data_IF_565301586814
#
_entry.id   IF_565301586814
#
_cell.length_a   1.000
_cell.length_b   1.000
_cell.length_c   1.000
_cell.angle_alpha   90.00
_cell.angle_beta   90.00
_cell.angle_gamma   90.00
#
_symmetry.space_group_name_H-M   'P 1'
#
loop_
_entity.id
_entity.type
_entity.pdbx_description
1 polymer ?
#
# COMPACT_ATOMS: atom_id res chain seq x y z
N UNK A 1 -0.13 -6.36 18.79
CA UNK A 1 -0.81 -6.28 17.26
C UNK A 1 -1.14 -7.92 17.36
N UNK A 2 0.10 -8.68 17.17
CA UNK A 2 0.03 -10.14 16.46
C UNK A 2 -0.96 -11.04 16.91
N UNK A 3 -1.12 -11.02 18.19
CA UNK A 3 -1.71 -11.63 19.75
C UNK A 3 -3.25 -11.41 19.26
N UNK A 4 -3.42 -10.02 19.43
CA UNK A 4 -4.73 -9.63 19.36
C UNK A 4 -6.00 -10.27 18.15
N UNK A 5 -4.49 -9.94 17.06
CA UNK A 5 -5.32 -10.26 15.25
C UNK A 5 -5.49 -12.05 15.13
N UNK A 6 -4.49 -12.49 16.05
CA UNK A 6 -5.03 -14.18 15.90
C UNK A 6 -5.49 -14.60 16.89
N UNK A 7 -5.86 -14.13 17.90
CA UNK A 7 -6.54 -14.38 18.88
C UNK A 7 -8.07 -14.46 18.47
N UNK A 8 -8.45 -13.15 18.06
CA UNK A 8 -9.64 -13.08 17.26
C UNK A 8 -10.76 -12.32 18.25
N UNK A 9 -11.38 -11.53 17.63
CA UNK A 9 -12.59 -11.03 18.30
C UNK A 9 -13.59 -12.39 18.61
N UNK A 10 -14.04 -12.48 19.23
CA UNK A 10 -14.93 -13.92 19.68
C UNK A 10 -16.54 -13.40 19.03
N UNK A 11 -17.12 -12.31 18.86
CA UNK A 11 -17.88 -11.47 18.05
C UNK A 11 -17.47 -11.17 17.27
N UNK A 12 -18.74 -11.43 15.84
CA UNK A 12 -18.71 -10.52 14.95
C UNK A 12 -19.80 -9.44 14.83
N UNK A 13 -20.52 -9.54 15.77
CA UNK A 13 -21.28 -8.06 15.97
C UNK A 13 -20.13 -6.72 15.86
N UNK A 14 -19.07 -7.24 17.32
CA UNK A 14 -18.14 -5.81 17.60
C UNK A 14 -16.92 -5.69 16.35
N UNK A 15 -17.00 -6.62 15.42
CA UNK A 15 -16.47 -6.21 14.55
C UNK A 15 -16.96 -5.15 13.23
N UNK A 16 -17.69 -5.86 13.00
CA UNK A 16 -18.86 -4.69 12.37
C UNK A 16 -19.44 -3.23 12.94
N UNK A 17 -19.32 -3.65 13.90
CA UNK A 17 -20.04 -2.15 14.82
C UNK A 17 -18.97 -1.25 14.60
N UNK A 18 -17.14 -1.84 14.95
CA UNK A 18 -16.18 -1.18 14.87
C UNK A 18 -15.64 -0.67 13.46
N UNK A 19 -15.79 -1.65 12.63
CA UNK A 19 -15.86 -0.87 11.32
C UNK A 19 -16.88 0.21 10.56
N UNK A 20 -18.25 -0.34 11.33
CA UNK A 20 -19.30 0.78 11.16
C UNK A 20 -18.71 2.44 11.62
N UNK A 21 -18.59 2.25 13.23
CA UNK A 21 -18.32 3.16 13.92
C UNK A 21 -17.00 4.23 13.08
N UNK A 22 -15.95 3.46 12.56
CA UNK A 22 -14.98 4.12 12.03
C UNK A 22 -15.32 4.44 10.48
N UNK A 23 -16.08 3.75 9.62
CA UNK A 23 -16.53 4.29 8.30
C UNK A 23 -17.15 5.60 8.65
N UNK A 24 -18.21 5.61 9.82
CA UNK A 24 -18.82 6.83 9.94
C UNK A 24 -18.07 8.02 10.89
N UNK A 25 -17.50 7.85 11.26
CA UNK A 25 -16.81 8.87 11.78
C UNK A 25 -16.17 9.37 10.97
N UNK A 26 -15.32 8.73 9.61
CA UNK A 26 -15.10 9.70 8.45
C UNK A 26 -15.82 10.48 7.43
N UNK A 27 -17.20 10.43 7.54
CA UNK A 27 -18.47 10.67 6.96
C UNK A 27 -18.26 9.56 5.74
N UNK A 28 -17.80 8.31 5.82
CA UNK A 28 -18.19 7.54 5.01
C UNK A 28 -19.63 7.00 4.93
N UNK A 29 -20.33 6.68 4.51
CA UNK A 29 -21.67 6.67 5.13
C UNK A 29 -22.07 4.97 4.55
N UNK A 30 -22.14 4.20 5.38
CA UNK A 30 -22.53 3.06 5.23
C UNK A 30 -23.34 2.02 6.04
N UNK A 31 -24.09 0.89 5.10
CA UNK A 31 -24.72 0.71 4.28
C UNK A 31 -25.64 1.54 3.14
N UNK A 32 -26.12 2.78 4.26
CA UNK A 32 -27.23 3.29 3.73
C UNK A 32 -26.73 4.76 3.88
N UNK A 33 -27.11 5.66 2.92
CA UNK A 33 -27.20 7.09 3.04
C UNK A 33 -28.08 7.85 3.68
N UNK A 34 -27.68 8.19 4.87
CA UNK A 34 -28.80 8.46 5.73
C UNK A 34 -28.22 9.91 6.37
N UNK A 35 -28.62 10.55 6.26
CA UNK A 35 -28.77 12.15 6.55
C UNK A 35 -27.67 13.07 6.50
N UNK A 36 -26.65 12.86 5.63
CA UNK A 36 -25.25 14.15 4.92
C UNK A 36 -25.71 13.97 3.73
N UNK A 37 -26.63 14.43 3.10
CA UNK A 37 -26.36 15.11 1.90
C UNK A 37 -25.00 15.47 1.28
N UNK A 38 -23.74 14.71 1.66
CA UNK A 38 -22.50 15.52 1.63
C UNK A 38 -22.57 14.64 0.47
N UNK A 39 -22.80 16.01 -0.97
CA UNK A 39 -22.71 15.87 -2.58
C UNK A 39 -21.29 14.69 -2.53
N UNK A 40 -21.58 13.47 -2.77
CA UNK A 40 -20.16 12.71 -3.03
C UNK A 40 -19.73 12.71 -4.18
N UNK A 41 -18.61 14.12 -4.75
CA UNK A 41 -18.00 14.37 -5.51
C UNK A 41 -16.91 13.16 -6.03
N UNK A 42 -16.57 13.00 -7.80
CA UNK A 42 -15.22 12.94 -8.16
C UNK A 42 -13.92 12.71 -6.96
N UNK A 43 -13.71 14.26 -6.67
CA UNK A 43 -12.47 14.65 -5.95
C UNK A 43 -12.62 13.91 -4.32
N UNK A 44 -13.70 13.73 -3.88
CA UNK A 44 -14.49 13.39 -2.78
C UNK A 44 -14.15 11.72 -2.60
N UNK A 45 -14.31 10.84 -3.49
CA UNK A 45 -13.92 9.58 -4.00
C UNK A 45 -12.52 9.40 -4.05
N UNK A 46 -11.69 10.12 -4.45
CA UNK A 46 -10.75 10.60 -4.88
C UNK A 46 -9.76 10.43 -3.26
N UNK A 47 -10.18 11.56 -3.15
CA UNK A 47 -9.70 11.80 -1.10
C UNK A 47 -9.74 9.96 -0.42
N UNK A 48 -11.18 9.64 -0.38
CA UNK A 48 -10.82 8.42 0.35
C UNK A 48 -9.67 7.43 -0.11
N UNK A 49 -9.53 7.23 -1.75
CA UNK A 49 -8.60 6.38 -1.60
C UNK A 49 -7.54 6.41 -1.60
N UNK A 50 -6.62 7.80 -1.44
CA UNK A 50 -5.56 8.30 -1.68
C UNK A 50 -5.63 8.58 0.02
N UNK A 51 -6.46 8.65 1.05
CA UNK A 51 -6.45 8.33 2.39
C UNK A 51 -6.02 6.97 2.86
N UNK A 52 -7.19 6.09 2.24
CA UNK A 52 -6.81 4.44 2.46
C UNK A 52 -5.58 4.18 2.26
N UNK A 53 -4.79 4.66 1.19
CA UNK A 53 -3.32 4.29 0.66
C UNK A 53 -2.44 4.97 1.51
N UNK A 54 -2.21 5.98 2.06
CA UNK A 54 -1.39 7.18 2.82
C UNK A 54 -1.65 7.26 4.16
N UNK A 55 -2.46 7.20 4.64
CA UNK A 55 -3.08 7.46 6.08
C UNK A 55 -3.78 6.23 6.59
N UNK A 56 -3.72 4.74 5.72
CA UNK A 56 -3.85 3.61 6.91
C UNK A 56 -3.42 2.63 6.16
N UNK A 57 -2.40 3.08 4.93
CA UNK A 57 -1.36 2.59 4.16
C UNK A 57 -2.16 0.96 4.08
N UNK A 58 -3.46 0.59 3.11
CA UNK A 58 -4.20 0.11 2.60
C UNK A 58 -4.33 0.31 1.34
N UNK A 59 -2.94 0.50 0.22
CA UNK A 59 -3.07 0.91 -0.91
C UNK A 59 -4.31 -0.31 -1.72
N UNK A 60 -5.56 0.09 -1.33
CA UNK A 60 -6.48 -1.57 -2.27
C UNK A 60 -6.28 -0.75 -3.77
N UNK A 61 -6.47 0.29 -4.23
CA UNK A 61 -6.63 0.69 -6.00
C UNK A 61 -5.02 0.81 -6.33
N UNK A 62 -3.90 1.47 -5.71
CA UNK A 62 -3.29 1.70 -6.02
C UNK A 62 -2.07 2.43 -4.69
N UNK A 63 -0.83 2.41 -4.49
CA UNK A 63 0.26 2.58 -3.70
C UNK A 63 0.23 4.52 -4.22
N UNK A 64 0.38 5.09 -2.84
CA UNK A 64 1.20 6.47 -3.15
C UNK A 64 1.89 6.55 -2.47
N UNK A 65 3.13 7.29 -2.80
CA UNK A 65 4.08 8.06 -1.82
C UNK A 65 4.83 9.23 -2.47
N UNK A 66 4.90 9.93 -1.10
CA UNK A 66 5.80 11.23 -1.50
C UNK A 66 7.05 10.70 -1.41
N UNK A 67 7.61 11.01 -2.86
CA UNK A 67 9.22 10.83 -3.33
C UNK A 67 10.28 11.72 -2.13
N UNK A 68 11.23 11.85 -1.95
CA UNK A 68 12.15 12.52 -1.36
C UNK A 68 12.84 13.22 -2.72
N UNK A 69 12.64 15.04 -2.01
CA UNK A 69 12.82 15.28 -3.37
C UNK A 69 14.97 15.40 -3.12
N UNK A 70 15.17 14.53 -4.86
CA UNK A 70 16.30 14.52 -5.50
C UNK A 70 17.00 15.85 -5.52
N UNK A 71 17.77 16.45 -4.39
CA UNK A 71 18.92 17.77 -4.77
C UNK A 71 19.27 17.96 -6.30
N UNK A 72 19.12 17.13 -7.41
CA UNK A 72 19.48 17.09 -8.76
C UNK A 72 19.23 18.48 -9.56
N UNK A 73 19.88 19.06 -10.01
CA UNK A 73 19.85 20.72 -10.61
C UNK A 73 18.54 20.87 -11.98
N UNK A 74 17.71 20.09 -11.89
CA UNK A 74 16.72 20.53 -12.81
C UNK A 74 14.94 20.41 -12.31
N UNK A 75 14.90 19.72 -11.00
CA UNK A 75 13.46 19.50 -10.08
C UNK A 75 13.98 20.56 -9.25
N UNK A 76 14.57 21.63 -8.51
CA UNK A 76 15.13 21.75 -7.29
C UNK A 76 13.81 22.64 -6.72
N UNK A 77 12.71 22.28 -7.18
CA UNK A 77 11.59 23.13 -6.23
C UNK A 77 10.50 22.34 -6.25
N UNK A 78 9.76 21.30 -7.03
CA UNK A 78 9.18 20.71 -7.28
C UNK A 78 8.92 18.92 -6.38
N UNK A 79 7.73 18.97 -5.74
CA UNK A 79 7.99 17.85 -4.45
C UNK A 79 7.47 16.32 -5.92
N UNK A 80 7.23 15.23 -5.89
CA UNK A 80 7.31 13.97 -6.65
C UNK A 80 6.04 13.26 -5.59
N UNK A 81 5.16 12.84 -6.37
CA UNK A 81 4.45 12.01 -6.05
C UNK A 81 4.44 10.87 -6.76
N UNK A 82 4.34 9.74 -5.89
CA UNK A 82 4.64 8.20 -6.67
C UNK A 82 3.56 7.69 -6.66
N UNK A 83 2.84 7.50 -7.40
CA UNK A 83 1.75 6.47 -8.00
C UNK A 83 2.22 5.18 -8.72
N UNK A 84 2.11 3.95 -8.06
CA UNK A 84 2.33 2.74 -8.30
C UNK A 84 1.01 1.38 -8.07
N UNK A 85 0.85 0.49 -8.79
CA UNK A 85 0.09 0.08 -9.18
C UNK A 85 0.24 -0.93 -7.66
N UNK A 86 -1.41 -1.61 -6.84
CA UNK A 86 -1.05 -2.27 -5.54
C UNK A 86 -1.48 -3.72 -6.14
N UNK A 87 -0.48 -4.21 -5.39
CA UNK A 87 -0.85 -5.78 -5.34
C UNK A 87 -2.20 -6.76 -4.82
N UNK A 88 -2.73 -6.17 -3.68
CA UNK A 88 -3.79 -6.30 -3.84
C UNK A 88 -5.16 -6.02 -4.95
N UNK A 89 -5.07 -5.17 -5.65
CA UNK A 89 -5.72 -4.85 -6.42
C UNK A 89 -5.84 -6.23 -8.06
N UNK A 90 -4.37 -6.83 -7.58
CA UNK A 90 -4.64 -8.24 -8.62
C UNK A 90 -4.87 -9.62 -7.92
N UNK A 91 -4.26 -9.45 -6.72
CA UNK A 91 -4.87 -10.82 -5.72
C UNK A 91 -6.66 -10.77 -6.27
N UNK A 92 -6.84 -9.18 -5.68
CA UNK A 92 -8.33 -9.07 -5.80
C UNK A 92 -9.23 -9.47 -7.21
N UNK A 93 -8.13 -9.14 -8.14
CA UNK A 93 -9.23 -9.52 -9.54
C UNK A 93 -8.95 -11.14 -9.48
N UNK A 94 -8.09 -12.02 -8.99
CA UNK A 94 -7.96 -13.65 -9.25
C UNK A 94 -9.12 -14.00 -8.42
N UNK A 95 -8.91 -13.58 -7.44
CA UNK A 95 -9.93 -14.00 -5.75
C UNK A 95 -11.94 -13.82 -6.84
N UNK A 96 -11.92 -12.39 -7.72
CA UNK A 96 -13.03 -12.54 -8.32
C UNK A 96 -13.19 -13.40 -9.34
N UNK A 97 -12.17 -13.03 -10.11
CA UNK A 97 -12.36 -14.43 -11.55
C UNK A 97 -12.63 -15.70 -10.92
N UNK A 98 -11.82 -16.44 -9.51
CA UNK A 98 -12.13 -17.52 -9.23
C UNK A 98 -13.29 -18.01 -8.73
N UNK A 99 -14.42 -16.67 -7.76
CA UNK A 99 -15.54 -16.60 -7.35
C UNK A 99 -16.37 -16.80 -8.31
N UNK A 100 -16.17 -16.27 -9.57
CA UNK A 100 -17.56 -16.09 -10.47
C UNK A 100 -17.41 -17.05 -11.43
N UNK A 101 -16.12 -18.21 -11.21
CA UNK A 101 -16.41 -19.64 -11.71
C UNK A 101 -17.24 -20.61 -10.71
N UNK A 102 -17.41 -20.57 -9.70
CA UNK A 102 -18.99 -21.23 -9.01
C UNK A 102 -20.45 -19.96 -8.32
N UNK A 103 -21.00 -20.95 -9.04
CA UNK A 103 -22.37 -20.41 -9.04
C UNK A 103 -23.14 -19.77 -8.31
N UNK A 104 -22.44 -20.65 -6.98
CA UNK A 104 -22.86 -19.60 -5.38
C UNK A 104 -22.66 -18.72 -5.04
N UNK A 105 -21.06 -18.60 -5.57
CA UNK A 105 -19.91 -18.20 -4.57
C UNK A 105 -19.97 -16.43 -4.21
N UNK A 106 -20.43 -15.89 -5.81
CA UNK A 106 -20.44 -14.10 -5.38
C UNK A 106 -21.79 -14.07 -3.96
N UNK A 107 -23.41 -15.24 -3.99
CA UNK A 107 -23.84 -14.88 -3.64
C UNK A 107 -23.83 -15.14 -2.21
N UNK A 108 -22.97 -16.37 -1.66
CA UNK A 108 -22.55 -16.70 -0.28
C UNK A 108 -21.23 -15.67 0.16
N UNK A 109 -20.45 -15.17 -0.72
CA UNK A 109 -19.45 -14.39 -0.26
C UNK A 109 -20.31 -13.05 0.46
N UNK A 110 -21.30 -12.21 -0.57
CA UNK A 110 -22.19 -11.14 -0.46
C UNK A 110 -23.38 -11.36 0.63
N UNK A 111 -23.90 -12.49 0.81
CA UNK A 111 -24.85 -12.81 1.82
C UNK A 111 -24.34 -12.50 3.50
N UNK A 112 -23.05 -13.27 3.15
CA UNK A 112 -22.53 -13.35 5.05
C UNK A 112 -22.17 -11.77 5.34
N UNK A 113 -21.84 -11.13 4.82
CA UNK A 113 -21.52 -9.66 5.09
C UNK A 113 -22.22 -8.85 5.19
N UNK A 114 -23.69 -9.28 4.60
CA UNK A 114 -24.88 -8.40 4.54
C UNK A 114 -25.60 -8.98 5.42
N UNK A 115 -25.72 -10.05 6.25
CA UNK A 115 -26.20 -10.82 7.54
C UNK A 115 -25.76 -10.54 8.63
N UNK A 116 -24.38 -10.29 8.58
CA UNK A 116 -23.51 -9.27 9.74
C UNK A 116 -23.98 -7.97 9.79
N UNK A 117 -24.35 -7.24 8.67
CA UNK A 117 -24.59 -6.16 8.58
C UNK A 117 -26.19 -5.48 8.76
N UNK A 118 -27.27 -6.36 8.55
CA UNK A 118 -28.59 -6.73 8.46
C UNK A 118 -28.84 -6.62 10.00
N UNK A 119 -28.05 -7.49 10.96
CA UNK A 119 -28.37 -7.95 11.90
C UNK A 119 -27.88 -6.47 13.12
N UNK A 120 -27.46 -5.71 12.96
CA UNK A 120 -26.89 -4.47 13.52
C UNK A 120 -27.27 -3.32 12.71
N UNK A 121 -27.87 -3.52 11.41
CA UNK A 121 -29.11 -1.95 11.32
C UNK A 121 -29.87 -3.08 9.81
N UNK A 122 -31.20 -2.86 10.43
CA UNK A 122 -32.03 -3.31 9.05
C UNK A 122 -31.87 -2.25 8.24
N UNK A 123 -31.98 -2.77 6.71
CA UNK A 123 -31.22 -1.58 5.60
C UNK A 123 -32.81 -1.03 5.13
N UNK A 124 -33.20 0.05 4.87
CA UNK A 124 -33.85 0.77 4.00
C UNK A 124 -34.02 0.26 2.55
N UNK A 125 -33.36 -0.59 1.87
CA UNK A 125 -33.28 -1.27 0.86
C UNK A 125 -32.98 -3.17 0.77
N UNK A 126 -33.54 -3.80 -0.03
CA UNK A 126 -33.42 -4.98 0.09
C UNK A 126 -31.83 -5.34 -0.58
N UNK A 127 -31.93 -7.21 0.05
CA UNK A 127 -30.51 -7.51 -0.30
C UNK A 127 -30.27 -7.59 -1.65
N UNK A 128 -31.04 -8.26 -2.65
CA UNK A 128 -31.40 -7.67 -3.94
C UNK A 128 -31.47 -7.56 -4.13
N UNK A 129 -31.88 -5.77 -3.89
CA UNK A 129 -31.76 -4.52 -4.63
C UNK A 129 -30.64 -3.90 -4.48
N UNK A 130 -29.86 -4.30 -3.31
CA UNK A 130 -28.27 -3.81 -3.01
C UNK A 130 -27.18 -4.68 -3.95
N UNK A 131 -27.38 -6.05 -3.87
CA UNK A 131 -26.41 -6.93 -4.75
C UNK A 131 -26.59 -6.53 -6.36
N UNK A 132 -27.96 -5.93 -7.01
CA UNK A 132 -27.80 -5.83 -8.28
C UNK A 132 -27.64 -4.56 -8.63
N UNK A 133 -27.73 -3.44 -7.54
CA UNK A 133 -27.12 -2.10 -7.74
C UNK A 133 -25.52 -1.88 -7.74
N UNK A 134 -24.93 -2.64 -6.74
CA UNK A 134 -23.38 -1.87 -6.49
C UNK A 134 -23.18 -2.75 -6.21
N UNK A 135 -23.00 -4.51 -6.02
CA UNK A 135 -21.90 -5.60 -5.80
C UNK A 135 -20.84 -6.11 -6.61
N UNK A 136 -21.41 -7.23 -7.83
CA UNK A 136 -20.16 -8.16 -8.13
C UNK A 136 -19.40 -7.71 -9.52
N UNK A 137 -20.11 -6.81 -9.92
CA UNK A 137 -19.90 -6.48 -11.68
C UNK A 137 -18.65 -5.21 -11.48
N UNK A 138 -19.41 -4.10 -10.68
CA UNK A 138 -19.11 -3.03 -10.70
C UNK A 138 -17.32 -3.05 -10.08
N UNK A 139 -17.22 -4.68 -8.84
CA UNK A 139 -15.50 -4.57 -8.14
C UNK A 139 -15.16 -5.28 -9.20
N UNK A 140 -15.60 -6.04 -10.02
CA UNK A 140 -14.77 -7.20 -10.87
C UNK A 140 -14.22 -5.98 -12.09
N UNK A 141 -14.79 -5.18 -12.43
CA UNK A 141 -14.79 -4.05 -13.90
C UNK A 141 -13.51 -2.78 -12.77
N UNK A 142 -13.88 -2.56 -11.54
CA UNK A 142 -12.76 -1.87 -10.72
C UNK A 142 -11.42 -2.70 -10.78
N UNK A 143 -11.48 -3.99 -10.27
CA UNK A 143 -10.48 -4.90 -10.11
C UNK A 143 -9.68 -5.23 -11.11
N UNK A 144 -10.38 -5.92 -12.63
CA UNK A 144 -9.64 -5.55 -14.06
C UNK A 144 -9.13 -4.71 -14.27
N UNK A 145 -9.44 -3.66 -14.31
CA UNK A 145 -8.78 -2.55 -15.12
C UNK A 145 -7.54 -2.32 -13.98
N UNK A 146 -7.66 -2.41 -12.86
CA UNK A 146 -6.93 -2.29 -12.23
C UNK A 146 -5.39 -3.15 -12.43
N UNK A 147 -5.93 -4.14 -12.33
CA UNK A 147 -4.99 -5.74 -12.68
C UNK A 147 -4.66 -5.51 -13.74
N UNK A 148 -4.92 -4.94 -14.89
CA UNK A 148 -4.38 -4.95 -16.15
C UNK A 148 -3.07 -3.85 -16.28
N UNK A 149 -3.16 -3.00 -15.33
CA UNK A 149 -1.79 -2.30 -15.40
C UNK A 149 -0.96 -2.84 -14.90
N UNK A 150 -0.78 -3.80 -13.76
CA UNK A 150 -0.01 -4.53 -13.67
C UNK A 150 0.85 -5.84 -14.81
N UNK A 151 0.20 -5.98 -15.66
CA UNK A 151 0.38 -7.31 -16.64
C UNK A 151 1.08 -7.01 -17.86
N UNK A 152 1.52 -5.38 -18.38
CA UNK A 152 2.36 -4.72 -18.90
C UNK A 152 4.22 -5.46 -18.48
N UNK A 153 4.52 -6.47 -18.81
CA UNK A 153 6.09 -6.23 -19.11
C UNK A 153 7.29 -5.17 -18.58
N UNK A 154 6.91 -4.46 -19.10
CA UNK A 154 7.77 -2.97 -19.23
C UNK A 154 6.59 -2.10 -18.50
N UNK A 155 7.38 -1.20 -17.41
CA UNK A 155 7.00 0.14 -17.04
C UNK A 155 7.28 1.15 -18.15
N UNK A 156 6.00 1.67 -18.18
CA UNK A 156 6.12 2.91 -18.98
C UNK A 156 6.13 4.08 -17.87
N UNK A 157 7.23 4.27 -17.47
CA UNK A 157 6.40 5.60 -16.10
C UNK A 157 6.13 7.25 -16.56
N UNK A 158 5.62 7.51 -16.03
CA UNK A 158 4.90 9.03 -16.84
C UNK A 158 5.64 9.98 -15.78
N UNK A 159 5.61 11.42 -16.26
CA UNK A 159 5.70 12.54 -15.21
C UNK A 159 4.84 13.49 -15.69
N UNK A 160 3.98 13.87 -14.92
CA UNK A 160 2.73 15.16 -14.74
C UNK A 160 2.80 15.96 -14.01
N UNK A 161 3.07 17.41 -14.61
CA UNK A 161 2.41 18.34 -13.06
C UNK A 161 1.05 17.95 -12.75
N UNK A 162 0.60 18.37 -11.25
CA UNK A 162 -0.70 17.92 -10.89
C UNK A 162 -1.59 18.94 -11.61
N UNK A 163 -0.74 19.85 -12.18
CA UNK A 163 -2.25 21.02 -12.58
C UNK A 163 -2.27 20.67 -13.91
N UNK A 164 -1.88 19.39 -15.00
CA UNK A 164 -2.20 18.81 -16.23
C UNK A 164 -2.59 17.49 -15.68
N UNK A 165 -2.99 16.82 -14.51
CA UNK A 165 -3.39 16.05 -14.26
C UNK A 165 -5.11 15.46 -15.14
N UNK A 166 -5.96 16.83 -14.94
CA UNK A 166 -7.05 16.95 -15.80
C UNK A 166 -6.91 16.56 -17.77
N UNK A 167 -5.77 16.42 -18.19
CA UNK A 167 -5.23 15.93 -19.63
C UNK A 167 -5.56 14.65 -19.79
N UNK A 168 -5.11 14.22 -18.57
CA UNK A 168 -5.26 12.50 -18.57
C UNK A 168 -7.06 11.47 -17.67
N UNK A 169 -7.15 12.13 -16.73
CA UNK A 169 -8.16 12.12 -15.78
C UNK A 169 -9.06 12.84 -15.66
N UNK A 170 -9.65 12.42 -16.95
CA UNK A 170 -10.82 13.69 -17.23
C UNK A 170 -11.94 14.12 -16.21
N UNK A 171 -12.54 13.07 -15.53
CA UNK A 171 -13.16 13.86 -14.48
C UNK A 171 -13.04 13.98 -13.22
N UNK A 172 -11.21 14.40 -12.61
CA UNK A 172 -10.59 14.47 -11.91
C UNK A 172 -10.00 15.89 -12.37
N UNK A 173 -10.30 17.31 -11.53
CA UNK A 173 -9.87 18.69 -12.18
C UNK A 173 -8.16 18.88 -11.49
N UNK A 174 -7.60 19.83 -11.70
CA UNK A 174 -6.50 20.02 -10.81
C UNK A 174 -6.41 20.73 -9.09
N UNK A 175 -8.02 21.25 -9.17
CA UNK A 175 -8.38 21.31 -7.52
C UNK A 175 -8.40 20.40 -6.78
N UNK A 176 -9.19 19.25 -7.42
CA UNK A 176 -9.54 17.82 -6.97
C UNK A 176 -8.00 16.86 -6.48
N UNK A 177 -7.00 16.92 -7.27
CA UNK A 177 -5.74 16.34 -7.31
C UNK A 177 -5.05 16.83 -5.80
N UNK A 178 -5.12 18.31 -5.95
CA UNK A 178 -4.48 19.16 -4.85
C UNK A 178 -5.03 18.90 -3.46
N UNK A 179 -6.32 19.16 -3.44
CA UNK A 179 -7.25 18.92 -2.39
C UNK A 179 -6.85 17.36 -1.74
N UNK A 180 -6.74 16.17 -2.26
CA UNK A 180 -7.02 15.38 -2.45
C UNK A 180 -5.37 14.69 -1.68
N UNK A 181 -4.46 15.24 -2.15
CA UNK A 181 -2.91 14.74 -1.32
C UNK A 181 -2.84 15.76 -0.45
N UNK A 182 -3.35 17.28 -0.58
CA UNK A 182 -3.34 18.02 0.78
C UNK A 182 -4.18 17.23 1.75
N UNK A 183 -5.09 16.56 1.96
CA UNK A 183 -6.37 16.02 3.09
C UNK A 183 -5.17 14.58 3.58
N UNK A 184 -3.96 13.81 2.70
CA UNK A 184 -3.06 13.15 3.30
C UNK A 184 -2.02 13.53 3.63
N UNK A 185 -1.31 14.50 3.01
CA UNK A 185 -0.21 14.88 3.51
C UNK A 185 -0.08 16.61 3.84
N UNK A 186 -1.21 16.82 4.10
CA UNK A 186 -1.05 18.40 4.88
C UNK A 186 -0.86 18.47 6.65
N UNK A 187 -1.37 17.38 6.83
CA UNK A 187 -0.89 17.11 8.91
C UNK A 187 0.56 17.36 8.39
N UNK A 188 1.47 17.08 7.59
CA UNK A 188 2.67 17.26 7.49
C UNK A 188 3.27 18.43 7.05
N UNK A 189 2.39 19.32 7.13
CA UNK A 189 2.88 21.08 6.63
C UNK A 189 3.57 21.27 5.03
N UNK A 190 2.83 19.92 4.01
CA UNK A 190 3.55 20.09 2.86
C UNK A 190 2.57 20.58 2.45
N UNK A 191 2.82 22.13 1.69
CA UNK A 191 1.90 22.74 0.88
C UNK A 191 2.05 22.36 -0.76
N UNK A 192 1.74 21.20 -1.17
CA UNK A 192 1.32 20.70 -1.98
C UNK A 192 0.67 21.02 -3.35
N UNK A 193 0.57 21.76 -4.12
CA UNK A 193 0.46 22.40 -5.31
C UNK A 193 0.43 21.92 -6.67
N UNK A 194 -0.31 22.61 -7.59
CA UNK A 194 -0.57 22.50 -9.16
C UNK A 194 0.77 21.98 -9.59
N UNK A 195 1.70 22.49 -9.25
CA UNK A 195 3.56 22.60 -10.53
C UNK A 195 3.93 21.14 -9.59
N UNK A 196 3.57 20.48 -8.49
CA UNK A 196 4.09 19.04 -7.80
C UNK A 196 4.13 18.08 -9.38
N UNK A 197 4.84 17.36 -8.97
CA UNK A 197 4.99 16.23 -10.13
C UNK A 197 4.28 15.18 -9.49
N UNK A 198 3.12 14.32 -10.40
CA UNK A 198 3.12 13.06 -10.17
C UNK A 198 3.94 12.11 -11.05
N UNK A 199 4.39 11.01 -10.32
CA UNK A 199 5.17 9.93 -10.92
C UNK A 199 4.46 8.88 -11.35
N UNK A 200 3.84 8.39 -12.07
CA UNK A 200 2.63 6.98 -12.60
C UNK A 200 4.01 6.61 -12.82
N UNK A 201 4.01 5.08 -11.88
CA UNK A 201 5.73 3.99 -13.02
C UNK A 201 5.00 3.01 -13.91
N UNK A 202 3.46 3.40 -13.95
CA UNK A 202 2.84 2.79 -15.24
C UNK A 202 1.86 3.65 -15.86
N UNK A 203 2.14 3.68 -16.95
CA UNK A 203 0.83 4.72 -17.78
C UNK A 203 -0.49 4.40 -17.77
N UNK A 204 -0.44 2.90 -17.95
CA UNK A 204 -1.42 2.06 -17.35
C UNK A 204 -2.50 2.44 -16.37
N UNK A 205 -1.63 2.70 -14.92
CA UNK A 205 -2.80 3.04 -13.90
C UNK A 205 -3.26 4.42 -14.02
N UNK A 206 -2.45 5.24 -14.58
CA UNK A 206 -3.45 6.60 -15.39
C UNK A 206 -4.40 6.18 -16.06
N UNK A 207 -4.28 5.56 -17.48
CA UNK A 207 -5.62 5.21 -17.87
C UNK A 207 -6.63 4.09 -17.18
N UNK A 208 -5.93 3.15 -16.26
CA UNK A 208 -6.90 2.58 -15.66
C UNK A 208 -8.03 3.66 -14.71
N UNK A 209 -7.27 4.74 -13.69
CA UNK A 209 -7.69 5.42 -12.98
C UNK A 209 -8.96 6.53 -14.09
N UNK A 210 -8.21 6.90 -14.89
CA UNK A 210 -9.42 7.41 -16.13
C UNK A 210 -10.45 7.05 -16.44
N UNK A 211 -10.16 5.50 -16.67
CA UNK A 211 -11.12 5.01 -17.69
C UNK A 211 -12.66 4.72 -16.07
N UNK A 212 -12.13 4.63 -14.91
CA UNK A 212 -12.83 3.94 -13.45
C UNK A 212 -13.39 5.48 -13.50
N UNK A 213 -13.14 6.49 -13.23
CA UNK A 213 -13.61 7.85 -12.53
C UNK A 213 -14.81 8.51 -13.90
N UNK A 214 -14.28 7.67 -15.25
CA UNK A 214 -15.11 8.38 -16.56
C UNK A 214 -16.41 7.23 -16.64
N UNK A 215 -16.17 6.18 -15.99
CA UNK A 215 -17.00 5.21 -16.21
C UNK A 215 -18.11 4.91 -15.47
N UNK A 216 -17.80 5.09 -13.90
CA UNK A 216 -18.38 5.41 -12.96
C UNK A 216 -18.68 6.12 -12.26
N UNK A 217 -19.71 6.48 -11.25
CA UNK A 217 -20.10 7.71 -10.40
C UNK A 217 -19.61 8.05 -9.18
N UNK A 218 -19.67 8.72 -8.69
CA UNK A 218 -18.45 8.93 -7.97
C UNK A 218 -19.48 8.22 -6.22
N UNK A 219 -20.25 8.17 -6.66
CA UNK A 219 -20.98 7.36 -5.82
C UNK A 219 -20.76 6.10 -5.65
N UNK A 220 -20.41 5.42 -6.53
CA UNK A 220 -20.24 3.49 -7.10
C UNK A 220 -18.43 3.33 -6.40
N UNK A 221 -17.81 4.81 -6.31
CA UNK A 221 -16.16 4.26 -6.61
C UNK A 221 -16.35 4.52 -5.30
N UNK A 222 -17.16 5.52 -4.21
CA UNK A 222 -16.73 5.25 -2.93
C UNK A 222 -17.52 4.40 -2.29
N UNK A 223 -18.46 3.93 -2.42
CA UNK A 223 -18.89 2.32 -2.24
C UNK A 223 -18.54 1.66 -2.04
N UNK A 224 -17.80 1.35 -3.74
CA UNK A 224 -17.15 0.03 -4.21
C UNK A 224 -15.71 0.71 -2.91
N UNK A 225 -15.04 1.57 -2.56
CA UNK A 225 -13.62 1.92 -1.74
C UNK A 225 -14.28 1.60 -0.33
N UNK A 226 -15.40 1.55 0.12
CA UNK A 226 -15.21 1.64 1.67
C UNK A 226 -15.80 -0.02 1.92
N UNK A 227 -16.63 -0.93 1.08
CA UNK A 227 -16.87 -1.98 1.12
C UNK A 227 -15.64 -2.80 0.79
N UNK A 228 -14.59 -2.15 0.10
CA UNK A 228 -13.45 -3.56 -0.47
C UNK A 228 -12.69 -3.37 1.20
N UNK A 229 -12.37 -2.50 1.99
CA UNK A 229 -11.88 -1.73 2.83
C UNK A 229 -12.42 -2.48 4.17
N UNK A 230 -13.97 -2.80 4.15
CA UNK A 230 -14.41 -3.30 5.38
C UNK A 230 -14.40 -4.99 4.98
N UNK A 231 -14.14 -5.46 3.98
CA UNK A 231 -13.71 -6.84 3.74
C UNK A 231 -12.33 -6.94 3.97
N UNK A 232 -11.07 -6.35 3.43
CA UNK A 232 -9.65 -6.16 3.63
C UNK A 232 -9.90 -6.50 5.26
N UNK A 233 -10.66 -5.35 6.02
CA UNK A 233 -9.99 -5.72 7.15
C UNK A 233 -10.72 -6.24 8.24
N UNK A 234 -12.06 -6.62 7.80
CA UNK A 234 -12.95 -7.70 8.21
C UNK A 234 -12.47 -9.28 8.10
N UNK A 235 -11.63 -9.29 7.07
CA UNK A 235 -10.68 -10.72 7.16
C UNK A 235 -10.17 -10.87 8.09
N UNK A 236 -9.40 -9.61 8.56
CA UNK A 236 -7.96 -9.66 9.89
C UNK A 236 -8.69 -9.70 10.88
N UNK A 237 -10.13 -9.22 11.46
CA UNK A 237 -10.63 -9.10 12.41
C UNK A 237 -11.48 -10.21 12.67
N UNK A 238 -11.74 -11.26 11.91
CA UNK A 238 -12.73 -12.32 12.00
C UNK A 238 -12.46 -13.47 11.17
N UNK A 239 -12.09 -14.75 12.11
CA UNK A 239 -12.12 -16.09 11.11
C UNK A 239 -12.95 -16.31 9.83
N UNK A 240 -14.39 -15.98 10.19
CA UNK A 240 -15.04 -16.15 9.71
C UNK A 240 -15.83 -15.65 8.22
N UNK A 241 -15.53 -14.09 8.52
CA UNK A 241 -15.30 -12.96 7.75
C UNK A 241 -13.98 -13.48 6.50
N UNK A 242 -13.03 -14.16 7.31
CA UNK A 242 -11.77 -14.43 6.48
C UNK A 242 -12.13 -15.80 5.52
N UNK A 243 -12.91 -16.59 6.38
CA UNK A 243 -13.37 -17.85 5.66
C UNK A 243 -14.56 -17.89 4.57
N UNK A 244 -15.30 -16.45 4.52
CA UNK A 244 -16.47 -15.86 3.76
C UNK A 244 -15.98 -15.55 2.21
N UNK A 245 -14.83 -14.34 2.63
CA UNK A 245 -13.94 -13.58 2.09
C UNK A 245 -13.41 -14.30 1.19
N UNK A 246 -12.43 -15.50 1.24
CA UNK A 246 -11.48 -16.33 0.64
C UNK A 246 -12.30 -17.72 0.23
N UNK A 247 -13.83 -17.94 0.50
CA UNK A 247 -14.15 -18.95 -0.04
C UNK A 247 -13.37 -20.26 0.27
N UNK A 248 -13.04 -20.13 2.19
CA UNK A 248 -11.63 -21.25 2.34
C UNK A 248 -12.45 -22.11 3.55
N UNK A 249 -12.34 -23.10 3.51
CA UNK A 249 -12.96 -23.96 4.98
C UNK A 249 -11.56 -23.65 6.48
N UNK A 250 -10.78 -23.76 5.92
CA UNK A 250 -9.39 -22.70 6.97
C UNK A 250 -9.05 -21.61 6.91
N UNK A 251 -10.10 -20.84 7.49
CA UNK A 251 -10.37 -19.44 7.63
C UNK A 251 -9.38 -19.07 8.53
N UNK A 252 -8.83 -19.76 10.08
CA UNK A 252 -7.90 -19.46 10.54
C UNK A 252 -6.90 -19.61 10.27
N UNK A 253 -6.13 -20.42 9.72
CA UNK A 253 -4.80 -20.47 9.07
C UNK A 253 -4.86 -19.31 8.03
N UNK A 254 -5.91 -19.00 7.55
CA UNK A 254 -5.79 -17.66 6.13
C UNK A 254 -4.95 -16.47 6.98
N UNK A 255 -6.55 -16.57 8.06
CA UNK A 255 -6.53 -15.26 8.77
C UNK A 255 -4.97 -14.88 9.55
N UNK A 256 -4.54 -16.20 10.09
CA UNK A 256 -2.82 -16.09 10.79
C UNK A 256 -2.19 -15.68 9.81
N UNK A 257 -2.04 -15.83 8.10
CA UNK A 257 -1.17 -15.39 7.09
C UNK A 257 -1.59 -13.46 6.75
N UNK A 258 -3.34 -13.50 7.13
CA UNK A 258 -3.69 -12.34 6.65
C UNK A 258 -2.82 -11.23 7.96
N UNK A 259 -2.74 -11.48 9.10
CA UNK A 259 -2.41 -10.80 10.41
C UNK A 259 -1.05 -10.36 10.42
N UNK A 260 -0.08 -11.90 10.19
CA UNK A 260 1.10 -11.54 9.54
C UNK A 260 1.44 -10.30 8.70
N UNK A 261 0.65 -10.53 7.25
CA UNK A 261 1.08 -9.57 6.63
C UNK A 261 0.84 -7.90 7.36
N UNK A 262 -0.28 -8.00 8.33
CA UNK A 262 -0.63 -6.47 8.69
C UNK A 262 0.34 -5.84 9.75
N UNK A 263 1.04 -6.67 10.49
CA UNK A 263 2.06 -7.04 11.40
C UNK A 263 3.42 -6.76 10.29
N UNK A 264 3.63 -7.11 9.57
CA UNK A 264 4.80 -6.79 8.62
C UNK A 264 4.58 -5.49 7.98
N UNK A 265 3.35 -5.00 7.55
CA UNK A 265 3.50 -3.82 6.97
C UNK A 265 2.95 -2.81 7.62
N UNK A 266 2.58 -2.72 9.08
CA UNK A 266 2.71 -2.12 10.12
C UNK A 266 4.08 -1.80 10.72
N UNK A 267 4.67 -2.83 11.45
CA UNK A 267 6.05 -2.94 12.36
C UNK A 267 7.14 -3.62 11.24
N UNK A 268 7.31 -3.59 10.35
CA UNK A 268 8.40 -4.08 9.06
C UNK A 268 9.67 -3.94 9.56
N UNK A 269 10.47 -2.31 9.97
CA UNK A 269 11.34 -1.65 10.21
C UNK A 269 11.91 -2.48 11.25
N UNK A 270 11.29 -2.59 12.49
CA UNK A 270 10.86 -3.06 14.21
C UNK A 270 11.38 -4.83 13.09
N UNK A 271 10.55 -5.11 12.60
CA UNK A 271 10.87 -6.58 12.79
C UNK A 271 12.11 -7.37 11.64
N UNK A 272 12.48 -6.21 10.68
CA UNK A 272 13.85 -5.95 9.60
C UNK A 272 14.83 -6.15 10.74
N UNK A 273 14.81 -4.94 11.94
CA UNK A 273 15.78 -4.57 13.73
C UNK A 273 15.99 -6.40 14.07
N UNK A 274 15.15 -7.08 14.67
CA UNK A 274 14.57 -7.86 15.19
C UNK A 274 15.31 -9.38 14.29
N UNK A 275 15.13 -9.12 13.36
CA UNK A 275 16.17 -10.43 11.99
C UNK A 275 17.17 -9.99 12.21
N UNK A 276 17.88 -8.61 11.92
CA UNK A 276 18.91 -8.28 12.00
C UNK A 276 19.87 -8.90 12.93
N UNK A 277 19.41 -8.96 14.03
CA UNK A 277 19.98 -9.63 15.60
C UNK A 277 20.42 -10.90 15.62
N UNK A 278 19.65 -11.49 14.49
CA UNK A 278 20.27 -13.06 13.95
C UNK A 278 21.45 -13.27 13.03
N UNK A 279 21.87 -12.37 12.55
CA UNK A 279 22.71 -12.10 11.94
C UNK A 279 24.03 -11.27 12.36
N UNK A 280 24.96 -12.51 12.07
CA UNK A 280 26.42 -12.18 12.85
C UNK A 280 26.77 -10.31 12.49
N UNK A 281 27.69 -9.84 13.26
CA UNK A 281 27.48 -8.71 12.74
C UNK A 281 28.66 -7.85 11.38
N UNK A 282 29.55 -9.13 10.98
CA UNK A 282 29.70 -8.89 9.97
C UNK A 282 29.52 -8.82 8.60
N UNK A 283 28.25 -9.54 8.71
CA UNK A 283 27.73 -9.82 7.56
C UNK A 283 27.64 -8.84 6.53
N UNK A 284 27.10 -7.50 7.34
CA UNK A 284 26.96 -6.17 6.35
C UNK A 284 28.21 -6.11 5.31
N UNK A 285 28.89 -5.86 6.28
CA UNK A 285 30.31 -5.34 5.73
C UNK A 285 30.86 -6.70 4.35
N UNK A 286 30.55 -8.02 4.56
CA UNK A 286 30.46 -8.88 3.38
C UNK A 286 29.95 -8.76 2.80
N UNK A 287 28.34 -8.74 2.56
CA UNK A 287 27.56 -8.40 1.81
C UNK A 287 28.11 -6.96 0.90
N UNK A 288 28.22 -5.79 1.54
CA UNK A 288 28.12 -4.48 1.23
C UNK A 288 29.54 -4.65 0.23
N UNK A 289 30.89 -5.44 0.81
CA UNK A 289 31.56 -5.74 -0.30
C UNK A 289 31.62 -6.80 -1.88
N UNK A 290 30.80 -7.26 -1.30
CA UNK A 290 30.42 -8.40 -2.72
C UNK A 290 29.15 -7.64 -3.38
N UNK A 291 28.51 -6.73 -3.15
CA UNK A 291 27.66 -6.02 -4.06
C UNK A 291 28.48 -4.55 -4.59
N UNK A 292 29.43 -4.10 -3.73
CA UNK A 292 30.79 -2.90 -4.65
C UNK A 292 31.22 -3.70 -5.67
N UNK A 293 31.91 -5.30 -5.54
CA UNK A 293 32.89 -6.17 -6.28
C UNK A 293 31.58 -6.14 -7.58
N UNK A 294 30.49 -6.80 -7.50
CA UNK A 294 29.62 -6.89 -8.39
C UNK A 294 29.33 -5.71 -9.06
N UNK A 295 29.19 -4.19 -8.51
CA UNK A 295 28.83 -3.02 -9.05
C UNK A 295 30.03 -2.52 -10.35
N UNK A 296 31.30 -2.99 -9.76
CA UNK A 296 32.51 -2.55 -10.47
C UNK A 296 32.88 -3.25 -11.36
N UNK A 297 32.64 -4.97 -11.80
CA UNK A 297 32.38 -5.92 -12.45
C UNK A 297 31.25 -4.98 -13.60
N UNK A 298 30.13 -5.03 -13.32
CA UNK A 298 29.05 -4.89 -13.69
C UNK A 298 29.02 -3.74 -14.80
N UNK A 299 29.92 -2.20 -14.26
CA UNK A 299 30.30 -1.18 -14.69
C UNK A 299 31.78 -1.51 -15.91
N UNK A 300 32.40 -2.65 -15.46
CA UNK A 300 33.81 -2.71 -16.45
C UNK A 300 33.36 -3.10 -17.38
N UNK A 301 32.07 -4.18 -17.46
CA UNK A 301 31.48 -4.65 -18.78
C UNK A 301 30.78 -3.57 -19.38
N UNK A 302 29.75 -2.78 -18.50
CA UNK A 302 29.15 -1.78 -19.48
C UNK A 302 30.06 -1.15 -20.01
N UNK A 303 31.04 -0.79 -20.00
CA UNK A 303 32.38 -0.24 -20.37
C UNK A 303 32.74 -0.51 -21.80
N UNK A 304 33.33 -1.79 -21.53
CA UNK A 304 33.52 -2.85 -22.63
C UNK A 304 32.30 -3.46 -23.59
N UNK A 305 31.41 -3.14 -23.49
CA UNK A 305 30.05 -3.98 -24.09
C UNK A 305 29.79 -2.78 -25.46
N UNK A 306 30.52 -3.97 -26.94
CA UNK A 306 30.57 -3.25 -28.19
C UNK A 306 29.25 -3.16 -28.67
N UNK A 307 28.38 -3.71 -27.95
CA UNK A 307 26.76 -3.64 -29.24
C UNK A 307 25.88 -2.40 -28.66
N UNK A 308 26.36 -1.10 -27.38
CA UNK A 308 25.80 -0.27 -27.05
C UNK A 308 26.91 1.02 -27.65
N UNK A 309 26.33 1.89 -28.27
CA UNK A 309 27.25 3.47 -28.33
C UNK A 309 27.77 4.16 -27.40
N UNK A 310 29.11 4.50 -27.48
CA UNK A 310 29.65 5.10 -26.23
C UNK A 310 28.97 5.71 -25.08
N UNK A 311 28.07 6.56 -25.79
CA UNK A 311 26.96 7.72 -25.15
C UNK A 311 25.98 6.83 -24.13
N UNK A 312 25.81 5.89 -24.60
CA UNK A 312 24.96 4.93 -24.10
C UNK A 312 25.34 4.20 -22.94
N UNK A 313 27.03 3.66 -23.13
CA UNK A 313 27.70 2.94 -22.18
C UNK A 313 28.45 4.18 -21.05
N UNK A 314 28.39 5.18 -21.35
CA UNK A 314 28.65 6.34 -20.08
C UNK A 314 27.47 6.49 -19.69
N UNK A 315 26.14 6.62 -19.72
CA UNK A 315 25.36 6.61 -19.41
C UNK A 315 24.52 5.57 -18.54
N UNK A 316 24.45 4.73 -19.07
CA UNK A 316 24.45 3.27 -17.82
C UNK A 316 25.14 3.07 -16.80
N UNK A 317 26.41 3.21 -17.43
CA UNK A 317 27.53 2.96 -16.19
C UNK A 317 27.47 4.10 -15.27
N UNK A 318 27.28 4.99 -15.33
CA UNK A 318 27.04 5.90 -14.50
C UNK A 318 25.91 5.88 -13.45
N UNK A 319 24.85 5.40 -14.21
CA UNK A 319 23.36 4.68 -13.39
C UNK A 319 23.79 3.76 -12.69
N UNK A 320 24.77 2.90 -12.78
CA UNK A 320 25.12 1.66 -11.92
C UNK A 320 25.91 2.05 -11.00
N UNK A 321 27.03 2.99 -11.01
CA UNK A 321 28.09 3.98 -10.66
C UNK A 321 27.24 4.34 -9.14
N UNK A 322 26.51 5.39 -9.52
CA UNK A 322 25.18 6.40 -8.49
C UNK A 322 24.52 5.48 -7.68
N UNK A 323 23.98 3.89 -7.94
CA UNK A 323 23.43 3.32 -7.46
C UNK A 323 23.57 3.10 -5.64
N UNK A 324 22.60 3.97 -5.08
CA UNK A 324 22.98 3.55 -3.73
C UNK A 324 22.15 1.86 -3.06
N UNK A 325 22.80 1.24 -2.21
CA UNK A 325 22.55 0.37 -1.67
C UNK A 325 21.97 0.71 0.09
N UNK A 326 20.76 -0.22 0.05
CA UNK A 326 19.81 -0.93 1.79
C UNK A 326 20.09 -1.65 1.97
N UNK A 327 20.69 -2.78 2.58
CA UNK A 327 20.75 -3.89 3.29
C UNK A 327 19.94 -3.64 4.47
N UNK A 328 19.97 -3.66 5.11
CA UNK A 328 18.79 -2.79 6.14
C UNK A 328 18.61 -1.77 6.77
N UNK A 329 17.83 -0.79 7.66
CA UNK A 329 17.87 0.39 8.63
C UNK A 329 18.96 0.30 9.41
N UNK A 330 20.11 1.24 9.24
CA UNK A 330 20.83 0.95 10.91
C UNK A 330 20.46 1.40 11.69
N UNK A 331 19.24 1.76 11.81
CA UNK A 331 18.77 2.53 13.57
C UNK A 331 18.55 1.75 14.40
N UNK A 332 19.22 1.16 15.05
CA UNK A 332 19.01 0.70 16.36
C UNK A 332 17.80 0.91 17.31
N UNK A 333 16.54 0.03 17.26
CA UNK A 333 15.55 0.96 18.24
C UNK A 333 16.30 0.03 19.68
N UNK A 334 17.42 -0.37 19.85
CA UNK A 334 17.88 -0.37 20.97
C UNK A 334 18.14 1.02 21.90
N UNK A 335 18.31 1.85 21.03
CA UNK A 335 18.37 3.34 21.36
C UNK A 335 16.81 4.01 22.32
N UNK A 336 17.30 4.26 23.14
CA UNK A 336 16.66 5.13 24.32
C UNK A 336 15.55 5.92 23.10
N UNK A 337 14.08 5.99 22.80
CA UNK A 337 13.41 6.93 21.70
C UNK A 337 13.00 6.44 20.40
N UNK A 338 14.08 5.12 20.08
CA UNK A 338 13.84 4.95 18.82
C UNK A 338 12.67 3.79 18.25
N UNK A 339 11.98 3.10 19.40
CA UNK A 339 10.78 2.81 18.54
C UNK A 339 9.98 3.98 18.28
N UNK A 340 9.57 4.83 19.43
CA UNK A 340 8.75 6.13 19.58
C UNK A 340 9.70 7.38 18.20
N UNK A 341 10.36 7.06 17.95
CA UNK A 341 11.03 7.65 16.46
C UNK A 341 10.14 6.97 14.62
N UNK A 342 10.10 5.92 15.21
CA UNK A 342 9.61 5.32 13.93
C UNK A 342 7.66 5.06 13.87
N UNK A 343 7.31 4.86 15.16
CA UNK A 343 6.42 4.40 15.36
C UNK A 343 4.98 4.96 16.50
N UNK A 344 5.67 6.26 17.22
CA UNK A 344 5.44 6.86 17.80
C UNK A 344 5.20 5.95 19.21
N UNK A 345 4.07 6.70 20.05
CA UNK A 345 4.04 5.66 21.44
C UNK A 345 3.23 4.39 20.96
N UNK A 346 3.98 3.82 22.15
CA UNK A 346 3.51 2.14 22.21
C UNK A 346 1.62 2.52 22.38
N UNK A 347 0.99 1.28 21.84
CA UNK A 347 -0.09 1.13 22.51
C UNK A 347 -0.88 0.78 23.87
N UNK A 348 -1.29 1.59 24.43
CA UNK A 348 -1.35 1.85 25.69
C UNK A 348 -2.61 0.77 26.54
N UNK A 349 -3.56 0.33 25.59
CA UNK A 349 -4.78 -0.64 25.88
C UNK A 349 -5.45 -0.11 26.08
N UNK A 350 -5.81 1.00 25.99
CA UNK A 350 -6.92 2.25 26.30
C UNK A 350 -7.98 1.10 25.61
N UNK A 351 -8.24 0.43 24.60
CA UNK A 351 -9.40 -0.23 23.92
C UNK A 351 -8.26 -1.40 23.52
N UNK A 352 -10.14 -2.56 23.54
CA UNK A 352 -9.47 -4.12 23.30
C UNK A 352 -9.64 -4.05 21.91
N UNK A 353 -8.40 -5.32 21.04
CA UNK A 353 -8.41 -5.90 20.35
C UNK A 353 -7.89 -5.31 18.91
N UNK A 354 -7.46 -5.92 18.02
CA UNK A 354 -6.67 -5.68 16.59
C UNK A 354 -6.60 -4.37 15.79
N UNK A 355 -7.96 -4.29 15.97
CA UNK A 355 -8.60 -3.11 15.02
C UNK A 355 -8.15 -1.60 15.85
N UNK A 356 -8.07 -1.73 17.06
CA UNK A 356 -8.17 -0.44 17.63
C UNK A 356 -6.52 -0.54 17.70
N UNK A 357 -5.87 -1.05 18.02
CA UNK A 357 -4.36 -0.95 18.22
C UNK A 357 -3.91 -0.67 16.57
N UNK A 358 -4.39 -1.59 15.80
CA UNK A 358 -3.98 -0.90 14.37
C UNK A 358 -4.35 0.59 14.05
N UNK A 359 -5.96 0.94 14.17
CA UNK A 359 -6.28 2.52 14.40
C UNK A 359 -5.13 3.41 14.83
N UNK A 360 -4.68 2.96 16.43
CA UNK A 360 -3.82 4.17 17.12
C UNK A 360 -2.26 3.99 16.47
N UNK A 361 -1.48 2.80 16.33
CA UNK A 361 -0.32 3.01 15.35
C UNK A 361 -0.63 3.29 14.34
N UNK A 362 -1.19 3.56 13.29
CA UNK A 362 -1.41 4.17 12.34
C UNK A 362 -1.27 5.83 12.25
N UNK A 363 -2.31 6.47 13.53
CA UNK A 363 -2.44 7.44 13.70
C UNK A 363 -1.37 8.23 14.38
N UNK A 364 -0.53 7.07 15.12
CA UNK A 364 0.94 7.40 15.86
C UNK A 364 1.96 7.49 14.72
N UNK A 365 1.99 7.13 13.57
CA UNK A 365 2.71 6.47 12.26
C UNK A 365 2.66 7.92 11.67
N UNK A 366 1.61 8.23 11.76
CA UNK A 366 1.18 9.56 10.23
C UNK A 366 1.45 10.86 11.65
N UNK A 367 1.49 10.71 12.66
CA UNK A 367 1.97 12.41 13.47
C UNK A 367 3.25 12.53 13.20
N UNK A 368 4.29 11.55 12.99
CA UNK A 368 5.40 11.64 13.50
C UNK A 368 6.38 11.69 12.09
N UNK A 369 5.65 10.96 10.65
CA UNK A 369 5.57 11.73 9.63
C UNK A 369 5.36 13.71 9.38
N UNK A 370 4.82 14.22 9.95
CA UNK A 370 4.89 15.15 9.93
C UNK A 370 5.97 16.47 10.78
N UNK A 371 6.72 15.72 11.91
CA UNK A 371 7.64 16.22 12.86
C UNK A 371 9.18 16.01 12.28
N UNK A 372 9.21 15.27 11.60
CA UNK A 372 10.70 14.98 10.90
C UNK A 372 11.00 14.70 9.25
N UNK A 373 11.79 15.33 8.99
CA UNK A 373 12.34 15.12 7.69
C UNK A 373 13.24 13.97 7.60
N UNK A 374 11.98 13.08 6.99
CA UNK A 374 12.37 11.44 6.42
C UNK A 374 13.07 11.57 5.51
N UNK A 375 15.16 10.47 5.90
CA UNK A 375 16.29 10.68 4.79
C UNK A 375 15.43 9.56 3.67
N UNK A 376 15.93 9.58 2.33
CA UNK A 376 15.81 8.66 1.56
C UNK A 376 16.13 7.45 1.87
N UNK A 377 17.11 7.13 2.73
CA UNK A 377 17.38 5.65 3.69
C UNK A 377 16.13 4.82 4.11
N UNK A 378 15.41 6.13 4.97
CA UNK A 378 14.62 6.01 6.48
C UNK A 378 13.23 5.82 5.28
N UNK A 379 13.25 6.19 4.21
CA UNK A 379 11.72 6.62 3.25
C UNK A 379 11.71 5.06 2.19
N UNK A 380 12.73 4.37 2.04
CA UNK A 380 13.00 3.50 1.31
C UNK A 380 13.05 1.78 2.19
N UNK A 381 13.72 2.14 3.28
CA UNK A 381 13.66 0.92 4.16
C UNK A 381 12.20 1.21 4.66
N UNK A 382 11.09 2.27 4.97
CA UNK A 382 9.69 2.49 5.50
C UNK A 382 9.02 1.71 4.10
N UNK A 383 9.35 2.04 2.52
CA UNK A 383 8.14 2.09 1.62
C UNK A 383 8.74 0.33 0.62
N UNK A 384 10.01 -0.17 0.92
CA UNK A 384 10.15 -1.19 0.36
C UNK A 384 10.45 -2.56 1.06
N UNK A 385 11.13 -2.34 2.31
CA UNK A 385 11.22 -3.64 3.51
C UNK A 385 9.56 -3.99 4.02
N UNK A 386 8.33 -3.67 2.89
CA UNK A 386 7.14 -4.60 3.31
C UNK A 386 7.05 -5.91 2.92
N UNK A 387 8.42 -6.62 3.45
CA UNK A 387 8.09 -8.06 2.83
C UNK A 387 9.49 -8.74 3.47
N UNK A 388 9.56 -8.68 4.83
CA UNK A 388 10.05 -9.83 5.66
C UNK A 388 9.39 -11.33 5.17
N UNK A 389 8.14 -11.24 4.80
CA UNK A 389 7.65 -12.25 4.03
C UNK A 389 7.52 -12.19 2.21
N UNK A 390 8.89 -12.85 2.09
CA UNK A 390 8.77 -13.33 0.92
C UNK A 390 8.44 -13.11 -0.43
N UNK A 391 7.90 -11.66 -0.62
CA UNK A 391 7.27 -11.20 -1.87
C UNK A 391 8.70 -10.76 -3.26
N UNK A 392 9.71 -10.24 -2.22
CA UNK A 392 10.70 -9.91 -2.87
C UNK A 392 12.47 -9.81 -2.12
N UNK A 393 13.12 -10.47 -2.48
CA UNK A 393 14.35 -11.08 -1.36
C UNK A 393 15.10 -9.50 -1.77
N UNK A 394 15.06 -8.72 -2.89
CA UNK A 394 15.51 -7.68 -3.78
C UNK A 394 14.69 -6.48 -4.36
N UNK A 395 14.42 -5.10 -4.35
CA UNK A 395 13.93 -4.13 -5.29
C UNK A 395 14.65 -3.61 -5.50
N UNK A 396 14.66 -2.96 -6.51
CA UNK A 396 15.28 -2.11 -7.19
C UNK A 396 14.32 -0.57 -7.60
N UNK A 397 14.39 0.22 -6.92
CA UNK A 397 13.78 1.74 -6.79
C UNK A 397 14.58 2.79 -8.47
N UNK A 398 13.73 2.37 -9.48
CA UNK A 398 14.85 3.34 -10.54
C UNK A 398 14.80 4.66 -10.31
N UNK A 399 13.72 5.39 -9.81
CA UNK A 399 13.51 6.54 -9.67
C UNK A 399 14.71 7.14 -8.40
N UNK A 400 14.84 6.71 -7.31
CA UNK A 400 15.76 7.04 -6.61
C UNK A 400 17.21 6.12 -6.27
N UNK A 401 17.11 5.24 -7.86
CA UNK A 401 18.50 4.48 -8.05
C UNK A 401 18.94 4.04 -6.78
N UNK A 402 18.06 2.90 -6.10
CA UNK A 402 18.03 2.91 -4.63
C UNK A 402 17.92 0.92 -5.08
N UNK A 403 18.93 0.14 -4.71
CA UNK A 403 18.92 -1.50 -4.24
C UNK A 403 18.39 -1.58 -3.35
N UNK A 404 17.06 -2.52 -2.72
CA UNK A 404 17.02 -2.86 -1.51
C UNK A 404 17.04 -4.52 -1.10
N UNK A 405 17.87 -4.99 -0.22
CA UNK A 405 18.07 -6.05 -0.07
C UNK A 405 17.19 -6.34 1.36
N UNK A 406 16.41 -7.61 1.32
CA UNK A 406 15.81 -8.12 2.46
C UNK A 406 16.43 -8.49 3.39
N UNK A 407 16.17 -8.66 4.85
CA UNK A 407 17.20 -9.93 5.55
C UNK A 407 16.48 -11.12 5.28
N UNK A 408 15.55 -11.33 4.53
CA UNK A 408 15.50 -12.72 3.99
C UNK A 408 16.27 -12.97 3.07
N UNK A 409 16.91 -12.49 2.63
CA UNK A 409 18.05 -12.63 0.86
C UNK A 409 19.37 -12.91 1.60
N UNK A 410 19.43 -12.90 3.18
CA UNK A 410 20.83 -12.55 4.05
C UNK A 410 21.00 -14.13 4.52
N UNK A 411 20.06 -15.32 4.29
CA UNK A 411 19.86 -16.50 5.40
C UNK A 411 20.26 -17.59 4.02
N UNK A 412 20.37 -18.81 4.10
CA UNK A 412 20.27 -19.47 3.41
C UNK A 412 19.00 -19.89 2.78
N UNK A 413 18.91 -20.29 1.17
CA UNK A 413 19.73 -20.86 0.25
C UNK A 413 20.97 -19.45 -0.21
N UNK A 414 20.48 -18.20 -0.15
CA UNK A 414 20.85 -17.23 -0.91
C UNK A 414 22.28 -16.74 -0.15
N UNK A 415 22.60 -16.54 0.98
CA UNK A 415 23.41 -16.54 1.44
C UNK A 415 23.94 -17.15 2.89
N UNK A 416 25.25 -17.66 3.03
CA UNK A 416 26.09 -18.15 3.72
C UNK A 416 27.10 -17.58 4.41
N UNK A 417 27.22 -16.75 6.04
CA UNK A 417 28.38 -15.99 6.11
C UNK A 417 29.61 -17.45 6.19
N UNK A 418 30.68 -16.89 5.66
CA UNK A 418 31.88 -17.66 5.09
C UNK A 418 32.28 -18.72 6.78
N UNK A 419 32.15 -19.73 6.90
CA UNK A 419 32.39 -20.68 7.89
C UNK A 419 31.63 -21.08 8.93
N UNK A 420 30.06 -21.41 8.18
CA UNK A 420 29.00 -22.30 8.97
C UNK A 420 28.53 -23.64 8.45
#
# INVERSE_FOLDING_TARGET
MMHHCVSGTTNEEDVVRMLTAFVSKRSFAWPSPGKSEEIVDHGRALEVVLELSVVWALPLWFRVHLLPVATSTRLKRNRAVMLSPSTPSVFWHFTHEMISQYQDGYSMYTSFLMDALFKLRPPSESFEAFLKTRSGVVQQQIFHQLASAIESWLPQPRLVEIGRMPELVRNLSAKDWVRALRSVYGARALDITGNDIILATNDKLIKAIDYIFSSKTAEDIFFHTVWWFVQAVGATTSSKLCSSVNSIPEGRYFQRLICFDHVDTTYNVLLASISKAMLPPEARLAISNRLDKIRSVAVEKLRAYSKLSAETRRAVASVVEGMSTVIWPEDDFGRPGGFEQYFGRPYNGSHSGFFAEWEWSRLQMLNRDSEAPMTIRDYVAASEIFALVGRALTSYNPVLNVLSISVAALRPPFYYSEGT
#
